data_IF_869278326513
#
_entry.id   IF_869278326513
#
_cell.length_a   1.000
_cell.length_b   1.000
_cell.length_c   1.000
_cell.angle_alpha   90.00
_cell.angle_beta   90.00
_cell.angle_gamma   90.00
#
_symmetry.space_group_name_H-M   'P 1'
#
loop_
_entity.id
_entity.type
_entity.pdbx_description
1 polymer ?
#
# COMPACT_ATOMS: atom_id res chain seq x y z
N UNK A 1 2.42 6.74 32.54
CA UNK A 1 0.52 6.53 32.02
C UNK A 1 0.81 5.08 31.45
N UNK A 2 -0.14 4.36 31.81
CA UNK A 2 -0.76 3.70 31.30
C UNK A 2 -1.93 3.98 30.63
N UNK A 3 -2.07 3.40 29.16
CA UNK A 3 -3.21 4.02 28.13
C UNK A 3 -4.22 2.85 28.21
N UNK A 4 -4.10 2.08 29.27
CA UNK A 4 -5.41 0.75 28.77
C UNK A 4 -4.99 -0.25 27.71
N UNK A 5 -4.13 -0.29 26.82
CA UNK A 5 -3.84 -1.19 25.99
C UNK A 5 -3.55 -2.63 26.62
N UNK A 6 -4.05 -3.78 26.43
CA UNK A 6 -3.38 -4.97 26.73
C UNK A 6 -3.03 -5.35 25.43
N UNK A 7 -1.83 -6.39 25.24
CA UNK A 7 -1.45 -6.78 24.04
C UNK A 7 -2.50 -8.70 23.76
N UNK A 8 -2.54 -8.03 22.71
CA UNK A 8 -3.49 -9.27 22.22
C UNK A 8 -3.39 -10.77 21.44
N UNK A 9 -2.08 -9.95 20.16
CA UNK A 9 -1.70 -11.03 19.87
C UNK A 9 -0.15 -10.32 19.68
N UNK A 10 0.61 -11.26 19.17
CA UNK A 10 2.42 -11.23 19.14
C UNK A 10 2.44 -11.88 17.59
N UNK A 11 3.02 -10.92 16.84
CA UNK A 11 3.01 -11.29 15.17
C UNK A 11 4.26 -11.73 15.11
N UNK A 12 4.62 -13.03 14.92
CA UNK A 12 5.60 -13.53 15.21
C UNK A 12 6.70 -12.86 14.18
N UNK A 13 7.72 -12.04 15.03
CA UNK A 13 9.00 -11.73 14.58
C UNK A 13 8.58 -10.04 13.93
N UNK A 14 7.51 -9.67 13.77
CA UNK A 14 7.03 -8.76 12.66
C UNK A 14 6.31 -7.69 13.63
N UNK A 15 5.37 -8.17 14.74
CA UNK A 15 4.78 -7.09 15.12
C UNK A 15 4.03 -7.60 16.12
N UNK A 16 3.40 -6.28 16.83
CA UNK A 16 2.20 -6.52 18.28
C UNK A 16 1.21 -6.07 17.95
N UNK A 17 -0.20 -6.64 18.10
CA UNK A 17 -1.73 -6.39 18.41
C UNK A 17 -1.80 -5.65 19.54
N UNK A 18 -2.31 -4.87 19.39
CA UNK A 18 -3.19 -3.87 20.68
C UNK A 18 -4.36 -3.56 20.94
N UNK A 19 -4.97 -4.22 21.98
CA UNK A 19 -6.65 -3.85 21.79
C UNK A 19 -6.88 -2.80 23.26
N UNK A 20 -7.29 -1.80 23.22
CA UNK A 20 -8.43 -0.62 24.14
C UNK A 20 -9.74 -1.70 24.74
N UNK A 21 -10.19 -1.57 25.66
CA UNK A 21 -11.37 -2.26 26.17
C UNK A 21 -12.27 -1.22 25.42
N UNK A 22 -12.27 -0.34 24.91
CA UNK A 22 -13.20 0.42 23.95
C UNK A 22 -13.58 0.07 22.41
N UNK A 23 -13.06 -0.94 22.42
CA UNK A 23 -12.84 -1.41 21.21
C UNK A 23 -11.79 -1.04 19.89
N UNK A 24 -11.14 0.10 20.18
CA UNK A 24 -9.99 0.48 19.44
C UNK A 24 -8.77 -0.77 19.35
N UNK A 25 -8.29 -1.31 18.59
CA UNK A 25 -7.48 -2.07 17.61
C UNK A 25 -6.22 -1.21 16.92
N UNK A 26 -4.73 -1.49 17.54
CA UNK A 26 -3.63 -0.84 17.25
C UNK A 26 -2.88 -1.65 17.41
N UNK A 27 -2.02 -1.92 15.78
CA UNK A 27 -1.05 -2.92 14.74
C UNK A 27 0.37 -1.96 15.15
N UNK A 28 0.98 -2.15 15.48
CA UNK A 28 2.38 -2.01 15.90
C UNK A 28 3.61 -3.05 15.32
N UNK A 29 3.83 -2.86 14.15
CA UNK A 29 5.21 -3.13 13.40
C UNK A 29 6.07 -2.70 13.64
N UNK A 30 7.14 -3.68 14.31
CA UNK A 30 8.35 -3.29 14.16
C UNK A 30 9.78 -3.46 13.07
N UNK A 31 8.86 -4.44 11.95
CA UNK A 31 9.46 -4.43 10.52
C UNK A 31 8.18 -5.03 10.07
N UNK A 32 8.70 -4.60 8.64
CA UNK A 32 7.18 -5.23 7.68
C UNK A 32 7.96 -6.68 7.04
N UNK A 33 6.61 -7.42 6.88
CA UNK A 33 6.57 -8.42 6.23
C UNK A 33 7.13 -8.34 5.17
N UNK A 34 8.45 -8.74 4.29
CA UNK A 34 9.26 -7.99 3.16
C UNK A 34 9.50 -9.88 1.79
N UNK A 35 8.95 -9.82 0.81
CA UNK A 35 8.97 -10.44 -0.24
C UNK A 35 10.20 -11.32 -0.37
N UNK A 36 10.91 -9.88 -0.59
CA UNK A 36 12.77 -10.30 -0.81
C UNK A 36 13.71 -8.72 -0.35
N UNK A 37 14.84 -9.05 -0.74
CA UNK A 37 16.04 -8.30 -0.16
C UNK A 37 15.92 -6.69 -0.33
N UNK A 38 15.51 -6.39 -1.66
CA UNK A 38 15.37 -5.29 -2.89
C UNK A 38 13.90 -4.77 -1.70
N UNK A 39 13.12 -5.54 -1.46
CA UNK A 39 11.65 -5.00 -1.15
C UNK A 39 12.13 -4.65 0.69
N UNK A 40 13.11 -5.56 1.25
CA UNK A 40 13.65 -4.80 2.32
C UNK A 40 14.28 -3.69 2.30
N UNK A 41 14.97 -3.01 1.53
CA UNK A 41 16.05 -2.18 1.50
C UNK A 41 15.17 -1.37 0.52
N UNK A 42 14.09 -0.97 -0.11
CA UNK A 42 13.43 -0.12 -0.60
C UNK A 42 12.68 0.84 0.31
N UNK A 43 11.58 -0.45 1.50
CA UNK A 43 11.45 0.09 2.52
C UNK A 43 11.89 0.61 3.38
N UNK A 44 12.80 0.25 3.94
CA UNK A 44 13.92 0.97 5.01
C UNK A 44 14.57 1.91 4.21
N UNK A 45 15.06 2.40 3.13
CA UNK A 45 14.96 3.42 2.33
C UNK A 45 14.08 4.66 2.58
N UNK A 46 12.97 4.56 2.53
CA UNK A 46 12.00 4.91 2.78
C UNK A 46 11.55 5.36 4.12
N UNK A 47 11.31 4.51 4.99
CA UNK A 47 11.08 4.99 6.56
C UNK A 47 12.61 5.71 6.66
N UNK A 48 14.00 5.79 6.32
CA UNK A 48 15.12 6.28 7.13
C UNK A 48 14.56 8.23 6.39
N UNK A 49 13.80 8.23 5.07
CA UNK A 49 13.51 10.02 4.70
C UNK A 49 12.37 10.41 5.18
N UNK A 50 11.35 9.53 6.08
CA UNK A 50 10.63 10.08 6.72
C UNK A 50 11.04 11.33 7.74
N UNK A 51 9.82 12.48 7.19
CA UNK A 51 10.30 13.48 8.24
C UNK A 51 9.16 13.81 9.00
N UNK A 52 9.75 14.80 10.20
CA UNK A 52 8.66 15.25 11.61
C UNK A 52 7.20 15.86 11.43
N UNK A 53 6.24 15.12 11.63
CA UNK A 53 5.33 15.35 11.55
C UNK A 53 4.99 17.21 12.22
N UNK A 54 4.18 17.92 11.62
CA UNK A 54 4.28 19.40 12.16
C UNK A 54 3.79 19.56 13.45
N UNK A 55 2.58 19.06 13.83
CA UNK A 55 1.87 19.15 14.75
C UNK A 55 2.28 18.14 15.87
N UNK A 56 3.19 17.14 15.84
CA UNK A 56 3.80 16.64 16.64
C UNK A 56 5.11 15.76 16.42
N UNK A 57 6.14 16.39 16.31
CA UNK A 57 7.59 16.29 15.87
C UNK A 57 8.10 14.77 16.26
N UNK A 58 6.93 14.07 17.39
CA UNK A 58 7.52 12.37 17.90
C UNK A 58 6.89 11.76 16.76
N UNK A 59 5.93 11.70 16.65
CA UNK A 59 5.22 11.43 14.70
C UNK A 59 6.53 11.16 13.43
N UNK A 60 7.05 10.54 13.08
CA UNK A 60 7.33 10.71 11.32
C UNK A 60 6.16 10.39 10.23
N UNK A 61 6.18 11.06 9.22
CA UNK A 61 5.61 11.09 7.85
C UNK A 61 6.70 10.61 6.80
N UNK A 62 5.64 9.94 6.06
CA UNK A 62 6.77 9.78 4.64
C UNK A 62 5.77 10.78 3.91
N UNK A 63 6.46 10.80 2.99
CA UNK A 63 6.78 12.25 1.29
C UNK A 63 5.21 11.29 0.63
N UNK A 64 4.78 11.66 -0.27
CA UNK A 64 3.61 11.38 -1.34
C UNK A 64 3.96 10.31 -1.98
N UNK A 65 5.02 9.89 -2.71
CA UNK A 65 5.82 9.46 -3.55
C UNK A 65 6.25 7.91 -2.23
N UNK A 66 6.45 7.94 -1.05
CA UNK A 66 6.83 7.18 -0.51
C UNK A 66 5.58 6.35 -0.16
N UNK A 67 4.55 7.13 0.41
CA UNK A 67 3.29 6.79 0.68
C UNK A 67 2.65 5.45 -0.27
N UNK A 68 2.83 6.12 -1.39
CA UNK A 68 2.09 5.93 -2.50
C UNK A 68 2.89 4.15 -2.84
N UNK A 69 4.46 4.60 -2.80
CA UNK A 69 5.27 3.42 -3.21
C UNK A 69 5.05 2.69 -2.46
N UNK A 70 5.01 2.56 -0.56
CA UNK A 70 4.40 1.77 0.33
C UNK A 70 3.41 1.28 0.10
N UNK A 71 1.98 1.60 -0.36
CA UNK A 71 0.68 0.99 -0.45
C UNK A 71 0.97 -0.02 -1.62
N UNK A 72 1.42 0.87 -3.05
CA UNK A 72 1.28 -0.34 -3.67
C UNK A 72 2.28 -1.32 -3.73
N UNK A 73 3.27 -1.22 -2.93
CA UNK A 73 4.24 -2.01 -2.63
C UNK A 73 3.41 -2.94 -1.55
N UNK A 74 2.38 -2.81 -0.61
CA UNK A 74 1.49 -3.81 0.21
C UNK A 74 0.63 -4.18 -0.35
N UNK A 75 -0.16 -3.41 -1.40
CA UNK A 75 -1.12 -4.35 -2.06
C UNK A 75 -0.45 -5.35 -2.85
N UNK A 76 0.49 -5.31 -3.45
CA UNK A 76 1.49 -6.49 -4.28
C UNK A 76 1.48 -7.52 -2.67
N UNK A 77 2.30 -7.17 -2.35
CA UNK A 77 2.70 -8.27 -1.36
C UNK A 77 1.44 -8.67 -0.87
N UNK A 78 0.16 -8.06 -0.63
CA UNK A 78 -0.77 -9.15 0.06
C UNK A 78 -1.79 -10.11 -1.20
N UNK A 79 -1.73 -9.68 -2.59
CA UNK A 79 -1.93 -10.23 -3.41
C UNK A 79 -1.61 -11.10 -4.12
N UNK A 80 -0.11 -11.47 -3.70
CA UNK A 80 1.06 -12.57 -4.40
C UNK A 80 0.81 -13.54 -2.74
N UNK A 81 0.41 -13.31 -1.43
CA UNK A 81 0.60 -13.91 -0.61
C UNK A 81 -0.62 -14.60 0.13
N UNK A 82 -1.49 -13.57 0.47
CA UNK A 82 -2.88 -13.35 0.39
C UNK A 82 -4.23 -13.54 -0.13
N UNK A 83 -4.81 -12.64 -0.09
CA UNK A 83 -5.80 -12.05 -1.13
C UNK A 83 -5.80 -10.45 -0.91
N UNK A 84 -5.82 -9.85 -1.81
CA UNK A 84 -6.17 -8.05 -2.04
C UNK A 84 -7.61 -7.96 -1.55
N UNK A 85 -7.71 -7.12 -0.52
CA UNK A 85 -9.23 -6.89 0.08
C UNK A 85 -9.58 -5.91 -0.99
N UNK A 86 -10.80 -5.20 -0.90
CA UNK A 86 -11.74 -4.62 -2.40
C UNK A 86 -11.06 -3.07 -1.52
N UNK A 87 -11.37 -3.32 -0.02
CA UNK A 87 -10.89 -1.51 0.74
C UNK A 87 -9.68 -1.47 0.44
N UNK A 88 -8.50 -2.35 0.33
CA UNK A 88 -7.31 -1.86 0.06
C UNK A 88 -6.92 -1.62 -1.64
N UNK A 89 -7.85 -1.52 -2.46
CA UNK A 89 -7.95 -1.62 -3.82
C UNK A 89 -8.55 0.12 -4.04
N UNK A 90 -9.32 0.16 -3.44
CA UNK A 90 -10.29 1.50 -3.13
C UNK A 90 -8.99 2.72 -3.01
N UNK A 91 -8.48 2.45 -1.37
CA UNK A 91 -7.70 2.95 -0.69
C UNK A 91 -6.26 3.70 -1.68
N UNK A 92 -5.78 2.49 -2.23
CA UNK A 92 -4.89 2.31 -3.44
C UNK A 92 -5.44 4.19 -4.30
N UNK A 93 -6.43 3.75 -5.06
CA UNK A 93 -7.34 3.58 -6.10
C UNK A 93 -7.46 5.65 -5.68
N UNK A 94 -7.94 5.86 -4.42
CA UNK A 94 -8.13 7.11 -4.01
C UNK A 94 -7.08 7.94 -3.84
N UNK A 95 -5.89 7.51 -3.23
CA UNK A 95 -4.36 7.78 -3.19
C UNK A 95 -3.82 8.68 -4.58
N UNK A 96 -4.10 8.01 -5.43
CA UNK A 96 -3.70 7.79 -6.59
C UNK A 96 -4.24 8.91 -7.69
N UNK A 97 -5.33 8.91 -7.42
CA UNK A 97 -6.65 9.85 -8.02
C UNK A 97 -6.17 11.04 -7.49
N UNK A 98 -5.88 11.34 -5.99
CA UNK A 98 -6.02 12.61 -5.66
C UNK A 98 -4.50 13.08 -5.36
N UNK A 99 -3.62 12.69 -5.66
CA UNK A 99 -2.38 13.05 -5.60
C UNK A 99 -1.25 12.39 -6.54
N UNK A 100 -1.64 11.85 -7.59
CA UNK A 100 -0.95 11.95 -8.66
C UNK A 100 -0.20 12.81 -9.70
N UNK A 101 -0.99 13.96 -9.55
CA UNK A 101 -0.11 14.77 -10.52
C UNK A 101 1.00 15.84 -9.22
N UNK A 102 1.02 15.60 -8.27
CA UNK A 102 2.25 15.56 -7.07
C UNK A 102 3.07 14.92 -7.08
N UNK A 103 3.16 13.63 -7.69
CA UNK A 103 3.83 12.47 -7.33
C UNK A 103 4.75 12.83 -8.17
N UNK A 104 6.34 12.51 -7.91
CA UNK A 104 7.33 12.75 -9.03
C UNK A 104 7.71 10.83 -9.22
N UNK A 105 6.97 10.80 -10.80
CA UNK A 105 6.86 10.01 -11.44
C UNK A 105 7.81 9.42 -11.78
N UNK A 106 8.54 9.93 -12.28
CA UNK A 106 10.41 9.02 -12.14
C UNK A 106 10.75 8.80 -11.49
N UNK A 107 10.73 9.08 -10.29
CA UNK A 107 11.13 8.50 -9.28
C UNK A 107 10.05 6.72 -8.72
N UNK A 108 9.03 7.29 -8.96
CA UNK A 108 8.10 5.95 -8.59
C UNK A 108 8.53 4.81 -10.26
N UNK A 109 8.39 4.90 -10.81
CA UNK A 109 8.63 4.19 -11.94
C UNK A 109 10.17 3.52 -11.97
N UNK A 110 11.23 4.41 -11.25
CA UNK A 110 12.70 3.53 -11.25
C UNK A 110 12.30 2.68 -9.63
N UNK A 111 11.68 2.81 -8.91
CA UNK A 111 11.50 2.25 -7.40
C UNK A 111 10.60 0.72 -8.27
N UNK A 112 9.58 1.50 -8.82
CA UNK A 112 8.11 -0.03 -9.26
C UNK A 112 9.27 -1.31 -10.01
N UNK A 113 10.08 -0.48 -10.71
CA UNK A 113 11.18 -1.28 -11.71
C UNK A 113 11.51 -1.96 -10.87
N UNK A 114 12.35 -1.41 -9.98
CA UNK A 114 13.74 -1.86 -8.51
C UNK A 114 13.02 -2.98 -8.21
N UNK A 115 11.48 -2.86 -7.67
CA UNK A 115 10.92 -3.81 -7.11
C UNK A 115 10.23 -5.16 -8.27
N UNK A 116 10.24 -4.94 -9.42
CA UNK A 116 9.96 -5.98 -10.45
C UNK A 116 8.19 -6.04 -10.27
N UNK A 117 7.26 -4.80 -9.83
CA UNK A 117 6.24 -4.88 -9.48
C UNK A 117 5.46 -4.51 -10.67
N UNK A 118 5.91 -3.85 -11.84
CA UNK A 118 5.12 -2.76 -12.39
C UNK A 118 3.92 -3.16 -12.98
N UNK A 119 4.14 -4.75 -13.88
CA UNK A 119 2.82 -5.37 -14.69
C UNK A 119 2.00 -4.94 -13.43
N UNK A 120 1.97 -5.78 -12.17
CA UNK A 120 1.04 -5.74 -11.09
C UNK A 120 0.40 -4.55 -10.77
N UNK A 121 1.24 -3.84 -10.44
CA UNK A 121 0.83 -2.05 -10.23
C UNK A 121 -0.02 -1.47 -11.28
N UNK A 122 0.47 -1.28 -12.58
CA UNK A 122 -0.66 -0.93 -13.35
C UNK A 122 -2.11 -1.99 -12.99
N UNK A 123 -2.07 -2.90 -13.44
CA UNK A 123 -3.50 -3.91 -13.63
C UNK A 123 -4.23 -3.37 -12.29
N UNK A 124 -3.84 -3.44 -11.08
CA UNK A 124 -4.08 -2.99 -10.01
C UNK A 124 -4.73 -1.90 -10.42
N UNK A 125 -4.12 -0.95 -10.43
CA UNK A 125 -4.77 0.34 -10.31
C UNK A 125 -5.76 0.55 -11.62
N UNK A 126 -5.52 -0.18 -12.64
CA UNK A 126 -6.61 -0.31 -14.09
C UNK A 126 -7.52 -0.76 -13.53
N UNK A 127 -7.52 -2.14 -12.66
CA UNK A 127 -8.71 -2.64 -12.07
C UNK A 127 -9.61 -1.54 -11.10
N UNK A 128 -9.16 -1.12 -10.27
CA UNK A 128 -9.50 -0.07 -9.20
C UNK A 128 -10.19 0.92 -10.51
N UNK A 129 -9.40 1.54 -11.16
CA UNK A 129 -10.24 2.47 -11.83
C UNK A 129 -11.81 2.16 -12.85
N UNK A 130 -11.19 0.93 -13.12
CA UNK A 130 -12.69 -0.04 -13.96
C UNK A 130 -13.64 -0.08 -12.69
N UNK A 131 -13.25 -0.18 -11.44
CA UNK A 131 -14.68 -0.65 -10.61
C UNK A 131 -14.94 0.76 -9.90
N UNK A 132 -14.11 2.00 -9.77
CA UNK A 132 -14.78 2.43 -8.44
C UNK A 132 -14.37 4.16 -9.70
N UNK A 133 -14.62 4.11 -10.97
CA UNK A 133 -14.96 5.56 -11.63
C UNK A 133 -16.05 5.31 -12.71
N UNK A 134 -16.53 6.72 -12.85
CA UNK A 134 -17.64 6.61 -13.46
C UNK A 134 -17.05 6.43 -14.85
N UNK A 135 -18.12 5.83 -15.83
CA UNK A 135 -17.64 5.78 -17.09
C UNK A 135 -16.75 7.03 -18.26
N UNK A 136 -17.12 8.31 -17.43
CA UNK A 136 -16.49 9.53 -18.33
C UNK A 136 -15.28 10.06 -17.64
N UNK A 137 -15.10 9.70 -16.27
CA UNK A 137 -13.92 10.20 -15.34
C UNK A 137 -12.89 9.16 -15.11
N UNK A 138 -12.64 8.14 -16.13
CA UNK A 138 -11.59 6.94 -16.13
C UNK A 138 -10.13 8.11 -16.20
N UNK A 139 -8.98 7.21 -15.40
CA UNK A 139 -8.02 7.95 -15.41
C UNK A 139 -7.16 7.44 -16.25
N UNK A 140 -6.97 6.02 -16.56
CA UNK A 140 -6.72 5.50 -17.16
C UNK A 140 -6.99 4.90 -18.57
N UNK A 141 -6.62 5.10 -20.41
CA UNK A 141 -7.33 4.01 -21.44
C UNK A 141 -7.45 2.85 -21.27
N UNK A 142 -8.56 2.79 -21.32
CA UNK A 142 -9.10 0.88 -21.46
C UNK A 142 -8.33 0.32 -21.77
N UNK A 143 -7.16 -0.83 -20.91
CA UNK A 143 -6.89 -1.95 -21.54
C UNK A 143 -7.19 -1.94 -22.49
N UNK A 144 -5.83 -2.28 -23.69
CA UNK A 144 -6.48 -3.28 -25.26
C UNK A 144 -5.51 -4.80 -24.75
N UNK A 145 -5.47 -5.00 -23.47
CA UNK A 145 -4.06 -6.36 -23.00
C UNK A 145 -5.32 -7.32 -22.52
N UNK A 146 -5.03 -8.36 -22.47
CA UNK A 146 -5.30 -10.02 -21.85
C UNK A 146 -6.56 -9.67 -20.88
N UNK A 147 -7.54 -9.67 -21.11
CA UNK A 147 -8.75 -9.95 -20.49
C UNK A 147 -8.60 -10.93 -19.00
N UNK A 148 -8.09 -12.22 -19.68
CA UNK A 148 -7.97 -13.23 -18.53
C UNK A 148 -7.07 -13.11 -17.59
N UNK A 149 -6.42 -12.24 -17.91
CA UNK A 149 -5.14 -11.64 -16.35
C UNK A 149 -5.94 -11.14 -15.25
N UNK A 150 -7.39 -10.27 -15.98
CA UNK A 150 -8.20 -9.21 -15.03
C UNK A 150 -8.99 -9.98 -14.24
N UNK A 151 -9.88 -11.43 -14.98
CA UNK A 151 -10.48 -12.25 -14.09
C UNK A 151 -9.84 -12.79 -13.44
N UNK A 152 -8.66 -13.64 -13.70
CA UNK A 152 -7.74 -14.00 -12.24
C UNK A 152 -7.47 -13.34 -11.67
N UNK A 153 -7.02 -11.74 -11.46
CA UNK A 153 -7.02 -10.50 -10.62
C UNK A 153 -7.81 -10.72 -9.79
N UNK A 154 -8.97 -10.81 -10.57
CA UNK A 154 -10.86 -10.85 -9.72
C UNK A 154 -11.07 -11.64 -8.52
N UNK A 155 -10.75 -13.08 -9.07
CA UNK A 155 -10.52 -13.94 -8.21
C UNK A 155 -10.01 -14.02 -7.01
N UNK A 156 -9.09 -13.57 -6.54
CA UNK A 156 -7.88 -12.97 -5.65
C UNK A 156 -8.17 -11.82 -4.68
N UNK A 157 -9.42 -11.23 -5.08
CA UNK A 157 -9.84 -9.72 -4.45
C UNK A 157 -11.06 -10.09 -3.49
N UNK A 158 -10.80 -10.02 -2.55
CA UNK A 158 -12.02 -10.04 -1.29
C UNK A 158 -12.54 -8.98 -1.20
#
# INVERSE_FOLDING_TARGET
>A
MDLGYITDEQYKGFGESMRRVAGFRVELYHTLPYLTKTYKNCMKGMLNRAYPYKQNPALKVLSLDSSYLFRISEASYHFCIYSLRVRELLDLYLFYKLFNKDMNRRFLDARIKELNIGLLSQTLLHMADMWFSSRNNSLFPYPKEDISLYDDMERRIL
#
